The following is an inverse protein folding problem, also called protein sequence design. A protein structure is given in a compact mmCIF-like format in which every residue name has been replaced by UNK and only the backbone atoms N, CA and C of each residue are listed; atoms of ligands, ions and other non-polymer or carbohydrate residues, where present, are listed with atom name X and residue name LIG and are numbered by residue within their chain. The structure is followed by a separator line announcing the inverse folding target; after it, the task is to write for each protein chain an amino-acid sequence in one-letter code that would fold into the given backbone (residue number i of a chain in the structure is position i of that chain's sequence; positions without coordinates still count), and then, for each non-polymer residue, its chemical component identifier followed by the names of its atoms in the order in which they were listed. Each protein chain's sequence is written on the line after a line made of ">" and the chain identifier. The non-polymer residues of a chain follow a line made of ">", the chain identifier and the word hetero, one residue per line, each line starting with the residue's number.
data_IF_992754959664
#
_entry.id   IF_992754959664
#
_cell.length_a   1.000
_cell.length_b   1.000
_cell.length_c   1.000
_cell.angle_alpha   90.00
_cell.angle_beta   90.00
_cell.angle_gamma   90.00
#
_symmetry.space_group_name_H-M   'P 1'
#
loop_
_entity.id
_entity.type
_entity.pdbx_description
1 polymer ?
#
# COMPACT_ATOMS: atom_id res chain seq x y z
N UNK A 16 -18.67 -9.04 -3.79
CA UNK A 16 -17.93 -8.43 -4.88
C UNK A 16 -16.58 -9.15 -5.14
N UNK A 17 -15.55 -9.10 -4.26
CA UNK A 17 -14.34 -9.83 -4.50
C UNK A 17 -14.40 -11.25 -3.95
N UNK A 18 -14.25 -12.21 -4.80
CA UNK A 18 -14.29 -13.59 -4.40
C UNK A 18 -12.88 -14.10 -4.11
N UNK A 19 -11.89 -13.26 -4.35
CA UNK A 19 -10.53 -13.63 -4.11
C UNK A 19 -9.70 -12.40 -3.75
N UNK A 20 -9.33 -12.30 -2.49
CA UNK A 20 -8.50 -11.20 -2.03
C UNK A 20 -7.22 -11.70 -1.38
N UNK A 21 -7.24 -12.46 -0.23
CA UNK A 21 -6.02 -13.01 0.35
C UNK A 21 -5.39 -14.06 -0.57
N UNK A 22 -4.69 -13.60 -1.56
CA UNK A 22 -4.06 -14.46 -2.52
C UNK A 22 -2.55 -14.16 -2.58
N UNK A 23 -2.18 -12.88 -2.41
CA UNK A 23 -0.74 -12.53 -2.42
C UNK A 23 -0.14 -12.97 -1.10
N UNK A 24 -0.47 -12.22 -0.06
CA UNK A 24 -0.10 -12.51 1.31
C UNK A 24 -0.67 -11.41 2.15
N UNK A 25 -0.15 -10.21 1.97
CA UNK A 25 -0.63 -9.09 2.71
C UNK A 25 -0.76 -7.84 1.88
N UNK A 26 -0.57 -7.97 0.60
CA UNK A 26 -0.77 -6.85 -0.29
C UNK A 26 -2.26 -6.74 -0.55
N UNK A 27 -2.89 -7.89 -0.54
CA UNK A 27 -4.30 -7.99 -0.74
C UNK A 27 -4.99 -8.59 0.45
N UNK A 28 -5.13 -7.81 1.50
CA UNK A 28 -5.85 -8.23 2.72
C UNK A 28 -6.60 -7.05 3.34
N UNK A 29 -7.73 -6.68 2.73
CA UNK A 29 -8.56 -5.53 3.18
C UNK A 29 -7.75 -4.19 3.11
N UNK A 30 -6.59 -4.25 2.50
CA UNK A 30 -5.67 -3.15 2.42
C UNK A 30 -6.25 -2.11 1.48
N UNK A 31 -6.48 -0.94 2.00
CA UNK A 31 -7.02 0.17 1.26
C UNK A 31 -6.14 0.68 0.09
N UNK A 32 -4.73 0.58 0.12
CA UNK A 32 -3.91 1.11 -0.94
C UNK A 32 -4.26 0.60 -2.37
N UNK A 33 -3.45 -0.31 -2.95
CA UNK A 33 -3.69 -0.81 -4.33
C UNK A 33 -3.68 0.42 -5.33
N UNK A 34 -3.92 0.16 -6.58
CA UNK A 34 -4.04 1.19 -7.57
C UNK A 34 -5.25 2.09 -7.26
N UNK A 35 -6.16 1.59 -6.38
CA UNK A 35 -7.35 2.32 -5.98
C UNK A 35 -6.95 3.53 -5.19
N UNK A 36 -5.81 3.42 -4.56
CA UNK A 36 -5.19 4.54 -3.90
C UNK A 36 -4.78 5.52 -4.97
N UNK A 37 -3.96 5.01 -5.88
CA UNK A 37 -3.36 5.75 -7.02
C UNK A 37 -2.11 5.01 -7.37
N UNK A 38 -2.19 4.03 -8.28
CA UNK A 38 -1.01 3.21 -8.67
C UNK A 38 -0.68 2.23 -7.52
N UNK A 39 0.09 1.18 -7.80
CA UNK A 39 0.65 0.26 -6.77
C UNK A 39 1.59 0.93 -5.76
N UNK A 40 1.13 2.06 -5.22
CA UNK A 40 1.76 2.89 -4.17
C UNK A 40 3.28 2.96 -4.08
N UNK A 41 3.88 1.85 -3.78
CA UNK A 41 5.30 1.67 -3.69
C UNK A 41 5.87 1.54 -5.11
N UNK A 42 5.09 1.95 -6.10
CA UNK A 42 5.54 2.02 -7.49
C UNK A 42 6.88 2.76 -7.63
N UNK A 43 6.83 4.03 -7.59
CA UNK A 43 7.98 4.88 -7.60
C UNK A 43 7.52 6.22 -7.03
N UNK A 44 6.76 6.14 -5.92
CA UNK A 44 6.27 7.30 -5.18
C UNK A 44 5.03 7.92 -5.81
N UNK A 45 3.87 7.31 -5.59
CA UNK A 45 2.61 7.87 -6.11
C UNK A 45 2.18 9.09 -5.32
N UNK A 46 1.17 9.89 -5.83
CA UNK A 46 0.64 11.10 -5.15
C UNK A 46 0.57 10.95 -3.61
N UNK A 47 0.78 12.03 -2.86
CA UNK A 47 0.90 11.99 -1.39
C UNK A 47 -0.36 11.49 -0.63
N UNK A 48 -0.22 11.34 0.67
CA UNK A 48 -1.26 10.79 1.56
C UNK A 48 -2.22 11.85 2.15
N UNK A 49 -2.57 12.84 1.37
CA UNK A 49 -3.65 13.83 1.72
C UNK A 49 -3.39 14.71 2.91
N UNK A 50 -3.66 14.23 4.14
CA UNK A 50 -3.28 14.96 5.37
C UNK A 50 -1.82 15.41 5.24
N UNK A 51 -1.10 14.52 4.67
CA UNK A 51 0.27 14.65 4.24
C UNK A 51 0.54 16.00 3.46
N UNK A 52 -0.49 16.58 2.79
CA UNK A 52 -0.38 17.86 2.09
C UNK A 52 -1.23 18.93 2.81
N UNK A 53 -2.13 18.47 3.67
CA UNK A 53 -2.99 19.36 4.35
C UNK A 53 -4.47 19.03 4.20
N UNK A 54 -4.78 17.80 3.78
CA UNK A 54 -6.16 17.30 3.70
C UNK A 54 -6.48 16.40 4.87
N UNK A 55 -6.77 16.92 6.07
CA UNK A 55 -7.07 16.06 7.22
C UNK A 55 -8.45 15.44 7.04
N UNK A 56 -9.20 15.98 6.12
CA UNK A 56 -10.58 15.55 5.92
C UNK A 56 -10.55 14.21 5.19
N UNK A 57 -9.50 14.05 4.44
CA UNK A 57 -9.30 12.87 3.65
C UNK A 57 -8.71 11.77 4.48
N UNK A 58 -8.15 12.13 5.67
CA UNK A 58 -7.75 11.11 6.68
C UNK A 58 -8.82 9.98 6.85
N UNK A 59 -10.05 10.28 6.49
CA UNK A 59 -11.02 9.26 6.49
C UNK A 59 -10.80 8.29 5.35
N UNK A 60 -10.57 7.08 5.76
CA UNK A 60 -10.41 5.90 4.88
C UNK A 60 -11.42 5.88 3.66
N UNK A 61 -12.79 5.71 3.86
CA UNK A 61 -13.73 5.85 2.75
C UNK A 61 -13.56 7.22 2.12
N UNK A 62 -13.30 7.25 0.84
CA UNK A 62 -12.89 8.47 0.20
C UNK A 62 -14.08 9.36 -0.09
N UNK A 63 -14.11 10.57 0.48
CA UNK A 63 -15.14 11.51 0.18
C UNK A 63 -15.03 12.01 -1.23
N UNK A 64 -13.82 12.51 -1.59
CA UNK A 64 -13.51 13.11 -2.92
C UNK A 64 -14.55 14.08 -3.39
N UNK A 65 -15.18 14.68 -2.41
CA UNK A 65 -16.24 15.60 -2.63
C UNK A 65 -16.22 16.79 -1.64
N UNK A 66 -15.13 16.94 -0.91
CA UNK A 66 -15.04 17.97 0.14
C UNK A 66 -13.60 18.53 0.29
N UNK A 67 -12.61 17.65 0.47
CA UNK A 67 -11.24 18.10 0.73
C UNK A 67 -10.25 17.71 -0.37
N UNK A 68 -9.97 16.43 -0.47
CA UNK A 68 -9.06 15.76 -1.43
C UNK A 68 -8.82 16.47 -2.80
N UNK A 69 -7.55 16.86 -3.10
CA UNK A 69 -7.15 17.39 -4.39
C UNK A 69 -6.48 16.30 -5.28
N UNK A 70 -6.72 15.04 -4.89
CA UNK A 70 -6.31 13.79 -5.57
C UNK A 70 -5.14 13.09 -4.90
N UNK A 71 -5.17 13.04 -3.58
CA UNK A 71 -4.20 12.26 -2.82
C UNK A 71 -4.88 10.97 -2.25
N UNK A 72 -4.21 10.26 -1.33
CA UNK A 72 -4.78 9.05 -0.67
C UNK A 72 -5.15 9.33 0.79
N UNK A 73 -6.13 8.57 1.41
CA UNK A 73 -6.59 8.84 2.77
C UNK A 73 -5.56 8.39 3.88
N UNK A 74 -6.02 7.63 4.88
CA UNK A 74 -5.21 7.32 6.05
C UNK A 74 -5.87 6.22 6.91
N UNK A 75 -5.27 5.94 8.09
CA UNK A 75 -5.76 4.91 9.03
C UNK A 75 -5.55 3.54 8.43
N UNK A 76 -6.58 3.03 7.79
CA UNK A 76 -6.56 1.79 7.01
C UNK A 76 -6.38 0.51 7.85
N UNK A 77 -5.27 0.41 8.52
CA UNK A 77 -4.86 -0.80 9.19
C UNK A 77 -4.04 -0.42 10.42
N UNK A 78 -3.87 -1.34 11.41
CA UNK A 78 -2.99 -1.13 12.57
C UNK A 78 -1.65 -0.57 12.17
N UNK A 79 -1.37 0.62 12.66
CA UNK A 79 -0.10 1.32 12.39
C UNK A 79 0.08 1.63 10.93
N UNK A 80 -0.37 2.81 10.60
CA UNK A 80 -0.42 3.31 9.22
C UNK A 80 0.95 3.66 8.51
N UNK A 81 2.11 3.93 9.22
CA UNK A 81 3.38 4.27 8.52
C UNK A 81 3.82 3.23 7.48
N UNK A 82 4.19 3.75 6.32
CA UNK A 82 4.66 2.97 5.21
C UNK A 82 5.55 3.89 4.41
N UNK A 83 6.69 3.39 3.98
CA UNK A 83 7.68 4.21 3.33
C UNK A 83 8.48 3.40 2.34
N UNK A 84 9.41 4.06 1.63
CA UNK A 84 10.28 3.47 0.60
C UNK A 84 9.54 2.80 -0.56
N UNK A 85 9.47 3.46 -1.73
CA UNK A 85 8.82 2.92 -2.89
C UNK A 85 9.82 2.06 -3.70
N UNK A 86 9.61 1.97 -5.02
CA UNK A 86 10.35 1.14 -5.96
C UNK A 86 9.78 -0.28 -5.95
N UNK A 87 9.64 -0.93 -7.13
CA UNK A 87 9.12 -2.32 -7.23
C UNK A 87 10.01 -3.31 -6.48
N UNK A 88 11.23 -2.89 -6.23
CA UNK A 88 12.21 -3.70 -5.49
C UNK A 88 12.76 -2.91 -4.33
N UNK A 89 11.98 -1.92 -3.90
CA UNK A 89 12.36 -1.01 -2.82
C UNK A 89 12.79 -1.68 -1.52
N UNK A 90 12.20 -2.80 -1.21
CA UNK A 90 12.53 -3.55 -0.03
C UNK A 90 12.36 -5.02 -0.27
N UNK A 91 12.90 -5.88 0.64
CA UNK A 91 12.57 -7.30 0.64
C UNK A 91 11.05 -7.41 0.79
N UNK A 92 10.37 -7.84 -0.29
CA UNK A 92 8.91 -7.88 -0.34
C UNK A 92 8.28 -8.80 0.70
N UNK A 93 9.02 -9.84 1.10
CA UNK A 93 8.59 -10.90 2.04
C UNK A 93 7.38 -11.69 1.52
N UNK A 94 6.93 -12.68 2.29
CA UNK A 94 5.78 -13.53 1.92
C UNK A 94 6.09 -14.37 0.68
N UNK A 95 7.30 -14.95 0.70
CA UNK A 95 7.89 -15.80 -0.34
C UNK A 95 8.98 -15.09 -1.16
N UNK A 96 8.73 -13.96 -1.88
CA UNK A 96 9.80 -13.26 -2.56
C UNK A 96 10.68 -12.50 -1.55
N UNK A 97 11.59 -13.25 -0.96
CA UNK A 97 12.62 -12.87 0.07
C UNK A 97 13.10 -14.18 0.70
N UNK A 98 12.21 -15.19 0.66
CA UNK A 98 12.52 -16.54 1.13
C UNK A 98 13.77 -17.08 0.43
N UNK A 99 13.80 -16.89 -0.88
CA UNK A 99 14.90 -17.30 -1.70
C UNK A 99 15.98 -16.23 -1.63
N UNK A 100 17.24 -16.59 -1.75
CA UNK A 100 18.31 -15.62 -1.72
C UNK A 100 18.34 -14.73 -2.96
N UNK A 101 18.36 -13.44 -2.74
CA UNK A 101 18.53 -12.41 -3.76
C UNK A 101 19.01 -11.16 -3.04
N UNK A 102 20.24 -11.21 -2.46
CA UNK A 102 20.74 -10.14 -1.61
C UNK A 102 20.98 -8.85 -2.38
N UNK A 103 21.85 -8.93 -3.34
CA UNK A 103 22.22 -7.79 -4.09
C UNK A 103 22.43 -8.25 -5.52
#
# INVERSE_FOLDING_TARGET
>A
SYYHHHHHHTMMPSPEPSSQPSDCGEVIEECPIDACFLPKSDSARPPDCTAVGRPDCNVLPFPNNIGCPSCCPFECSPDNPMFTPSPDGSPPNCSPTMLPSPSPSAVTVPLTPTMLPSPS
#
